data_IF_085103231405
#
_entry.id   IF_085103231405
#
_cell.length_a   1.000
_cell.length_b   1.000
_cell.length_c   1.000
_cell.angle_alpha   90.00
_cell.angle_beta   90.00
_cell.angle_gamma   90.00
#
_symmetry.space_group_name_H-M   'P 1'
#
loop_
_entity.id
_entity.type
_entity.pdbx_description
1 polymer ?
#
# COMPACT_ATOMS: atom_id res chain seq x y z
N UNK A 1 13.94 2.12 -0.90
CA UNK A 1 14.59 0.57 -1.56
C UNK A 1 15.23 0.20 -0.07
N UNK A 2 15.69 0.27 0.85
CA UNK A 2 16.75 -0.58 1.75
C UNK A 2 15.81 -0.87 3.20
N UNK A 3 14.65 0.19 3.53
CA UNK A 3 13.47 -0.28 4.38
C UNK A 3 12.58 -0.91 3.81
N UNK A 4 12.52 -1.07 2.89
CA UNK A 4 11.03 -1.60 2.18
C UNK A 4 11.34 -3.26 1.79
N UNK A 5 13.29 -3.68 1.97
CA UNK A 5 13.80 -4.96 1.16
C UNK A 5 14.02 -5.39 2.75
N UNK A 6 14.31 -4.64 4.00
CA UNK A 6 14.40 -4.81 5.21
C UNK A 6 13.40 -5.13 5.67
N UNK A 7 11.80 -4.94 5.03
CA UNK A 7 10.59 -5.45 6.08
C UNK A 7 10.20 -7.13 5.22
N UNK A 8 10.73 -6.95 4.19
CA UNK A 8 10.07 -8.49 3.27
C UNK A 8 11.27 -9.67 3.57
N UNK A 9 12.46 -9.36 4.58
CA UNK A 9 13.16 -10.49 4.49
C UNK A 9 12.65 -10.70 5.97
N UNK A 10 12.51 -9.69 6.72
CA UNK A 10 12.11 -10.39 8.34
C UNK A 10 10.83 -10.81 8.32
N UNK A 11 9.63 -10.75 7.82
CA UNK A 11 8.50 -11.31 7.54
C UNK A 11 8.33 -13.26 7.03
N UNK A 12 9.97 -13.02 6.22
CA UNK A 12 10.21 -14.31 5.96
C UNK A 12 10.79 -15.28 7.11
N UNK A 13 11.56 -14.54 7.79
CA UNK A 13 11.88 -15.34 9.27
C UNK A 13 10.99 -15.62 10.25
N UNK A 14 10.26 -14.69 10.08
CA UNK A 14 8.68 -14.51 11.06
C UNK A 14 8.42 -16.06 11.14
N UNK A 15 8.14 -16.80 10.24
CA UNK A 15 7.68 -18.29 10.00
C UNK A 15 8.08 -19.41 10.42
N UNK A 16 9.01 -19.23 11.31
CA UNK A 16 10.21 -20.15 11.99
C UNK A 16 9.75 -19.92 13.36
N UNK A 17 9.51 -19.09 14.49
CA UNK A 17 8.94 -19.12 15.68
C UNK A 17 8.00 -19.25 16.61
N UNK A 18 7.03 -20.49 16.30
CA UNK A 18 5.98 -20.83 16.79
C UNK A 18 6.60 -20.18 18.45
N UNK A 19 5.62 -19.33 19.51
CA UNK A 19 5.46 -19.18 20.43
C UNK A 19 4.53 -18.37 21.34
N UNK A 20 3.57 -18.48 21.28
CA UNK A 20 2.78 -17.53 22.07
C UNK A 20 2.86 -16.60 23.10
N UNK A 21 3.15 -15.62 22.77
CA UNK A 21 3.54 -14.59 23.68
C UNK A 21 2.57 -13.46 23.42
N UNK A 22 1.57 -12.57 23.88
CA UNK A 22 1.36 -10.82 23.46
C UNK A 22 2.09 -10.24 22.93
N UNK A 23 2.69 -10.15 21.72
CA UNK A 23 4.52 -9.33 21.40
C UNK A 23 4.28 -8.04 20.73
N UNK A 24 3.27 -7.68 20.28
CA UNK A 24 2.58 -6.71 19.04
C UNK A 24 3.61 -5.20 19.84
N UNK A 25 3.77 -5.09 21.15
CA UNK A 25 4.35 -3.59 21.64
C UNK A 25 6.02 -4.23 21.90
N UNK A 26 6.34 -5.42 22.46
CA UNK A 26 7.63 -5.40 22.56
C UNK A 26 8.40 -6.07 21.07
N UNK A 27 7.64 -6.38 20.25
CA UNK A 27 8.23 -6.37 18.48
C UNK A 27 8.79 -5.65 17.93
N UNK A 28 7.76 -4.55 18.11
CA UNK A 28 8.40 -3.35 17.76
C UNK A 28 9.21 -2.73 17.43
N UNK A 29 9.63 -3.05 19.19
CA UNK A 29 10.93 -2.33 19.43
C UNK A 29 12.03 -3.05 19.62
N UNK A 30 12.24 -4.62 19.39
CA UNK A 30 13.36 -5.01 18.77
C UNK A 30 13.58 -4.93 17.51
N UNK A 31 12.38 -5.14 16.66
CA UNK A 31 12.84 -4.95 15.12
C UNK A 31 13.02 -3.77 15.09
N UNK A 32 12.69 -2.37 15.42
CA UNK A 32 13.08 -1.29 15.27
C UNK A 32 15.09 -1.06 15.85
N UNK A 33 15.43 -1.91 16.71
CA UNK A 33 16.82 -1.77 17.23
C UNK A 33 17.41 -3.04 16.19
N UNK A 34 16.65 -4.29 15.39
CA UNK A 34 17.21 -5.07 14.86
C UNK A 34 18.12 -3.89 13.66
N UNK A 35 16.84 -3.50 13.14
CA UNK A 35 17.23 -2.82 11.53
C UNK A 35 17.98 -1.94 12.37
N UNK A 36 17.88 -0.81 13.27
CA UNK A 36 19.00 0.34 13.60
C UNK A 36 20.70 -0.39 13.72
N UNK A 37 20.68 -1.78 14.51
CA UNK A 37 21.98 -2.16 14.36
C UNK A 37 22.59 -2.79 13.07
N UNK A 38 21.64 -3.34 12.31
CA UNK A 38 21.96 -4.01 10.79
C UNK A 38 22.44 -2.98 10.14
N UNK A 39 21.99 -1.74 10.04
CA UNK A 39 22.48 -0.96 9.63
C UNK A 39 23.82 0.11 9.90
N UNK A 40 23.35 0.17 10.99
CA UNK A 40 24.91 1.03 12.01
C UNK A 40 26.59 -0.18 11.51
N UNK A 41 26.14 -1.57 11.87
CA UNK A 41 26.87 -2.36 11.26
C UNK A 41 27.36 -2.68 9.96
N UNK A 42 26.56 -1.72 8.79
CA UNK A 42 26.94 -2.01 7.50
C UNK A 42 28.05 -0.63 7.57
N UNK A 43 27.83 0.13 8.31
CA UNK A 43 29.21 1.04 7.95
C UNK A 43 28.40 2.96 8.19
N UNK A 44 27.25 2.85 8.85
CA UNK A 44 26.20 4.16 8.55
C UNK A 44 26.92 5.11 10.27
N UNK A 45 27.25 6.20 9.80
CA UNK A 45 27.28 6.99 10.94
C UNK A 45 26.31 7.31 12.03
N UNK A 46 25.11 7.91 11.39
CA UNK A 46 23.79 7.75 12.04
C UNK A 46 22.79 6.94 11.25
N UNK A 47 21.73 6.54 12.14
CA UNK A 47 20.55 5.69 11.84
C UNK A 47 19.06 6.41 12.18
N UNK A 48 18.59 7.05 11.75
CA UNK A 48 17.06 7.21 11.87
C UNK A 48 16.12 6.68 11.34
N UNK A 49 15.03 6.27 12.40
CA UNK A 49 13.87 5.66 11.81
C UNK A 49 12.88 6.20 11.85
N UNK A 50 12.00 6.37 10.54
CA UNK A 50 10.63 7.47 10.11
C UNK A 50 10.13 6.33 9.71
N UNK A 51 8.53 6.51 10.30
CA UNK A 51 7.09 5.91 9.78
C UNK A 51 6.77 5.77 8.60
N UNK A 52 6.43 4.77 8.16
CA UNK A 52 6.17 4.84 6.21
C UNK A 52 5.24 5.67 6.25
N UNK A 53 4.04 5.87 6.63
CA UNK A 53 3.11 6.90 6.17
C UNK A 53 3.46 8.36 6.62
N UNK A 54 4.47 8.57 6.95
CA UNK A 54 5.39 10.40 7.88
C UNK A 54 6.35 9.90 6.16
N UNK A 55 6.95 9.11 5.87
CA UNK A 55 8.05 9.37 4.45
C UNK A 55 6.89 9.12 3.45
N UNK A 56 6.01 8.39 3.34
CA UNK A 56 5.26 8.86 2.54
C UNK A 56 4.31 9.93 1.59
N UNK A 57 4.05 10.39 3.26
CA UNK A 57 3.49 11.60 2.86
C UNK A 57 4.74 13.17 2.63
N UNK A 58 5.74 12.63 3.25
CA UNK A 58 6.95 14.08 2.67
C UNK A 58 7.10 13.63 1.21
N UNK A 59 7.19 12.27 0.82
CA UNK A 59 7.46 12.38 -0.59
C UNK A 59 6.56 12.61 -1.49
N UNK A 60 5.16 12.70 -1.25
CA UNK A 60 4.08 12.91 -1.55
C UNK A 60 3.87 14.75 -1.63
N UNK A 61 4.58 15.41 -1.06
CA UNK A 61 4.81 17.10 -0.78
C UNK A 61 3.63 17.83 0.14
N UNK A 62 3.46 16.60 0.93
CA UNK A 62 2.19 16.84 1.59
C UNK A 62 2.92 18.02 3.07
N UNK A 63 1.80 19.14 3.69
CA UNK A 63 2.35 19.91 4.58
C UNK A 63 2.44 18.70 5.84
N UNK A 64 3.77 18.12 6.09
CA UNK A 64 3.48 17.50 7.27
C UNK A 64 3.56 17.85 8.55
N UNK A 65 4.48 19.28 8.90
CA UNK A 65 5.09 20.08 9.80
C UNK A 65 4.10 20.89 10.13
N UNK A 66 2.96 21.07 9.96
CA UNK A 66 1.47 22.31 9.71
C UNK A 66 1.06 21.46 10.60
N UNK A 67 -0.09 21.83 11.28
CA UNK A 67 -1.34 22.11 12.08
C UNK A 67 -2.14 21.39 11.50
N UNK A 68 -2.28 20.78 10.53
CA UNK A 68 -3.18 20.47 8.90
C UNK A 68 -3.16 18.82 9.01
N UNK A 69 -4.47 18.47 9.06
CA UNK A 69 -4.66 16.85 9.17
C UNK A 69 -3.92 16.25 7.35
N UNK A 70 -3.23 15.66 7.42
CA UNK A 70 -2.77 15.29 6.00
C UNK A 70 -3.24 13.66 6.03
N UNK A 71 -4.26 12.89 5.44
CA UNK A 71 -4.06 11.51 4.80
C UNK A 71 -3.57 10.81 4.13
N UNK A 72 -2.83 9.77 4.25
CA UNK A 72 -2.19 9.55 2.90
C UNK A 72 -2.39 7.94 3.11
N UNK A 73 -2.65 7.24 1.65
CA UNK A 73 -2.92 5.52 1.79
C UNK A 73 -1.80 5.20 0.82
N UNK A 74 -1.01 4.47 1.01
CA UNK A 74 0.18 3.59 0.91
C UNK A 74 -0.24 2.15 0.23
N UNK A 75 -0.61 1.71 -1.53
CA UNK A 75 -1.47 0.59 -1.01
C UNK A 75 0.34 0.16 -2.05
N UNK A 76 0.84 -0.76 -1.53
CA UNK A 76 2.01 -1.11 -1.55
C UNK A 76 1.62 -2.45 -2.74
N UNK A 77 2.81 -3.77 -2.66
CA UNK A 77 2.49 -4.74 -3.16
C UNK A 77 2.07 -5.61 -1.90
N UNK A 78 2.56 -5.95 -0.64
CA UNK A 78 2.20 -6.85 0.59
C UNK A 78 1.31 -6.11 1.12
N UNK A 79 1.33 -4.84 1.36
CA UNK A 79 0.72 -4.24 2.89
C UNK A 79 0.20 -2.80 2.00
N UNK A 80 -1.07 -2.51 2.84
CA UNK A 80 -1.69 -1.37 2.52
C UNK A 80 -1.61 -0.39 3.66
N UNK A 81 -0.94 0.82 3.65
CA UNK A 81 -1.02 1.60 5.18
C UNK A 81 -1.93 2.60 4.75
N UNK A 82 -2.55 2.87 5.76
CA UNK A 82 -3.48 4.34 6.31
C UNK A 82 -2.85 5.28 7.07
N UNK A 83 -2.69 6.70 6.71
CA UNK A 83 -1.77 7.59 8.64
C UNK A 83 -2.61 8.23 7.98
N UNK A 84 -2.52 9.88 9.25
CA UNK A 84 -3.40 10.98 9.45
C UNK A 84 -2.13 11.24 9.78
N UNK A 85 -1.73 12.41 9.91
CA UNK A 85 -0.07 13.17 9.90
C UNK A 85 -0.69 14.52 10.29
N UNK A 86 -0.21 15.01 11.58
CA UNK A 86 -0.26 16.21 11.88
C UNK A 86 0.87 16.81 12.60
N UNK A 87 1.47 18.00 12.34
CA UNK A 87 2.22 18.26 13.86
C UNK A 87 3.84 17.40 13.55
N UNK A 88 4.12 16.78 12.14
CA UNK A 88 5.39 15.96 11.74
C UNK A 88 5.42 14.62 12.91
N UNK A 89 3.82 14.20 13.11
CA UNK A 89 3.68 12.96 13.72
C UNK A 89 2.61 12.41 13.32
N UNK A 90 2.26 10.81 13.38
CA UNK A 90 1.01 10.43 13.39
C UNK A 90 0.18 10.27 14.27
N UNK A 91 -1.09 10.63 14.15
CA UNK A 91 -2.37 10.51 14.94
C UNK A 91 -3.10 9.73 14.84
N UNK A 92 -3.34 8.80 13.65
CA UNK A 92 -3.83 7.81 13.49
C UNK A 92 -3.14 7.11 12.65
N UNK A 93 -2.73 5.86 12.42
CA UNK A 93 -2.62 4.67 11.44
C UNK A 93 -3.50 3.10 11.54
N UNK A 94 -3.07 2.76 10.55
CA UNK A 94 -3.59 1.47 10.07
C UNK A 94 -2.66 0.41 8.79
N UNK A 95 -2.21 -0.84 9.28
CA UNK A 95 -1.75 -1.20 8.18
C UNK A 95 -2.59 -2.62 7.57
N UNK A 96 -3.06 -3.37 6.72
CA UNK A 96 -3.64 -4.16 6.62
C UNK A 96 -2.61 -5.20 5.15
N UNK A 97 -2.64 -6.14 5.44
CA UNK A 97 -1.88 -7.41 4.36
C UNK A 97 -2.98 -7.32 2.88
N UNK A 98 -3.52 -6.75 2.42
CA UNK A 98 -4.13 -6.33 1.27
C UNK A 98 -3.73 -5.49 0.43
N UNK A 99 -3.38 -6.04 -0.29
CA UNK A 99 -2.45 -4.80 -1.65
C UNK A 99 -2.23 -5.52 -2.84
N UNK A 100 -1.22 -5.12 -3.35
CA UNK A 100 -1.21 -5.48 -5.20
C UNK A 100 -0.66 -7.07 -5.55
N UNK A 101 -0.26 -7.72 -4.31
CA UNK A 101 -0.04 -9.19 -3.93
C UNK A 101 -1.06 -10.18 -4.30
N UNK A 102 -1.78 -9.67 -3.41
CA UNK A 102 -3.27 -10.03 -3.26
C UNK A 102 -3.98 -9.76 -4.38
N UNK A 103 -4.21 -8.49 -4.90
CA UNK A 103 -4.91 -8.90 -6.21
C UNK A 103 -4.92 -9.36 -7.57
N UNK A 104 -3.32 -10.35 -7.07
CA UNK A 104 -2.40 -10.92 -8.17
C UNK A 104 -3.01 -12.39 -7.73
N UNK A 105 -3.13 -12.93 -6.74
CA UNK A 105 -3.48 -14.06 -6.26
C UNK A 105 -4.61 -14.34 -6.80
N UNK A 106 -5.95 -13.08 -6.84
CA UNK A 106 -7.36 -13.18 -6.89
C UNK A 106 -7.55 -13.44 -8.12
N UNK A 107 -6.36 -12.64 -9.15
CA UNK A 107 -6.32 -12.97 -10.48
C UNK A 107 -6.21 -14.59 -10.70
N UNK A 108 -4.97 -14.85 -10.32
CA UNK A 108 -4.40 -16.42 -10.35
C UNK A 108 -5.83 -17.59 -10.18
N UNK A 109 -6.46 -17.23 -8.82
CA UNK A 109 -7.61 -18.13 -8.79
C UNK A 109 -8.56 -17.84 -9.72
N UNK A 110 -8.90 -16.81 -10.14
CA UNK A 110 -10.54 -16.66 -11.04
C UNK A 110 -9.72 -17.29 -12.56
N UNK A 111 -8.73 -17.69 -12.59
CA UNK A 111 -8.30 -17.83 -14.06
C UNK A 111 -7.87 -19.06 -14.21
N UNK A 112 -7.94 -19.74 -12.86
CA UNK A 112 -7.09 -21.27 -12.92
C UNK A 112 -9.16 -21.51 -12.59
N UNK A 113 -10.09 -21.31 -11.52
CA UNK A 113 -11.43 -21.46 -11.62
C UNK A 113 -12.42 -21.38 -12.57
N UNK A 114 -12.17 -20.14 -13.37
CA UNK A 114 -13.13 -20.13 -14.61
C UNK A 114 -12.43 -20.72 -16.33
N UNK A 115 -11.30 -20.75 -16.20
CA UNK A 115 -10.58 -21.45 -17.52
C UNK A 115 -9.96 -22.46 -17.17
N UNK A 116 -9.66 -23.27 -15.87
CA UNK A 116 -8.69 -24.19 -15.84
C UNK A 116 -7.62 -23.94 -16.07
N UNK A 117 -7.15 -22.62 -16.23
CA UNK A 117 -5.85 -22.04 -16.75
C UNK A 117 -4.60 -21.99 -15.34
N UNK A 118 -3.69 -22.27 -15.39
CA UNK A 118 -1.91 -22.15 -14.32
C UNK A 118 -1.36 -20.44 -14.92
N UNK A 119 -1.84 -19.71 -14.47
CA UNK A 119 -0.68 -18.76 -14.85
C UNK A 119 -0.06 -18.20 -13.37
N UNK A 120 0.94 -17.35 -13.92
CA UNK A 120 1.86 -16.94 -12.94
C UNK A 120 1.77 -15.94 -12.48
N UNK A 121 2.31 -15.56 -11.40
CA UNK A 121 2.30 -14.02 -10.84
C UNK A 121 2.68 -12.65 -11.67
N UNK A 122 3.48 -13.01 -12.62
CA UNK A 122 3.86 -11.80 -13.69
C UNK A 122 2.90 -11.56 -14.66
N UNK A 123 2.37 -12.88 -14.83
CA UNK A 123 1.16 -12.67 -15.99
C UNK A 123 -0.30 -12.21 -15.01
N UNK A 124 -0.35 -12.52 -13.65
CA UNK A 124 -1.33 -12.15 -13.08
C UNK A 124 -1.18 -10.38 -13.25
N UNK A 125 -0.25 -9.83 -12.59
CA UNK A 125 0.18 -8.39 -12.16
C UNK A 125 -0.29 -7.83 -13.89
N UNK A 126 0.30 -8.21 -15.35
CA UNK A 126 -0.03 -7.66 -16.06
C UNK A 126 -0.81 -7.86 -16.04
N UNK A 127 -2.26 -8.38 -16.10
CA UNK A 127 -3.51 -8.65 -16.50
C UNK A 127 -3.75 -7.89 -15.56
N UNK A 128 -3.90 -7.38 -14.17
CA UNK A 128 -4.56 -6.33 -13.46
C UNK A 128 -3.47 -4.72 -13.97
N UNK A 129 -2.48 -4.48 -14.30
CA UNK A 129 -1.87 -3.56 -15.41
C UNK A 129 -2.67 -2.60 -16.34
N UNK A 130 -3.03 -4.45 -17.23
CA UNK A 130 -3.63 -3.41 -18.28
C UNK A 130 -4.98 -4.03 -19.15
N UNK A 131 -5.82 -4.67 -17.89
CA UNK A 131 -7.25 -4.50 -17.80
C UNK A 131 -7.77 -4.39 -16.35
N UNK A 132 -7.21 -4.60 -15.62
CA UNK A 132 -7.46 -4.52 -13.66
C UNK A 132 -7.93 -2.84 -13.79
N UNK A 133 -9.61 -2.75 -13.36
CA UNK A 133 -10.62 -1.18 -12.81
C UNK A 133 -10.85 -1.65 -11.28
N UNK A 134 -10.97 -0.30 -10.84
CA UNK A 134 -11.46 -0.54 -9.42
C UNK A 134 -13.13 0.24 -9.77
N UNK A 135 -13.30 0.46 -10.57
CA UNK A 135 -14.48 0.79 -11.25
C UNK A 135 -14.74 0.18 -11.83
N UNK A 136 -16.22 -0.11 -12.34
CA UNK A 136 -17.08 -0.20 -13.74
C UNK A 136 -16.30 0.28 -14.67
N UNK A 137 -15.76 -0.66 -15.87
CA UNK A 137 -15.19 0.08 -16.97
C UNK A 137 -15.82 0.52 -17.91
N UNK A 138 -16.33 2.11 -18.24
CA UNK A 138 -17.19 2.14 -19.20
C UNK A 138 -16.86 1.75 -20.69
N UNK A 139 -15.73 1.39 -21.21
CA UNK A 139 -14.93 0.84 -22.20
C UNK A 139 -14.71 -0.60 -22.04
N UNK A 140 -15.42 -1.89 -22.17
CA UNK A 140 -15.16 -3.01 -22.26
C UNK A 140 -13.46 -2.99 -22.95
N UNK A 141 -12.49 -3.50 -22.38
CA UNK A 141 -11.29 -4.06 -22.52
C UNK A 141 -10.90 -5.24 -22.57
N UNK A 142 -9.90 -6.16 -23.16
CA UNK A 142 -9.67 -7.34 -23.32
C UNK A 142 -8.38 -7.73 -23.94
N UNK A 143 -7.50 -8.74 -23.25
CA UNK A 143 -7.04 -9.29 -23.06
C UNK A 143 -6.25 -10.84 -23.62
N UNK A 144 -5.69 -10.85 -24.34
CA UNK A 144 -5.33 -12.55 -24.80
C UNK A 144 -3.79 -12.93 -23.29
N UNK A 145 -4.31 -13.90 -22.95
CA UNK A 145 -3.50 -14.42 -21.83
C UNK A 145 -3.13 -15.60 -22.28
N UNK A 146 -1.73 -16.21 -21.74
CA UNK A 146 -1.28 -17.63 -22.30
C UNK A 146 -1.28 -18.31 -21.24
N UNK A 147 -1.55 -19.63 -20.65
CA UNK A 147 -1.03 -20.23 -19.67
C UNK A 147 -0.80 -21.98 -19.81
N UNK A 148 -1.00 -22.82 -18.79
CA UNK A 148 -1.27 -24.13 -19.02
C UNK A 148 -2.74 -24.55 -18.68
N UNK A 149 -2.99 -25.22 -19.33
CA UNK A 149 -4.72 -26.21 -19.56
C UNK A 149 -4.32 -26.95 -18.00
N UNK A 150 -4.82 -26.92 -16.97
CA UNK A 150 -4.87 -28.21 -15.91
C UNK A 150 -5.01 -29.42 -16.19
N UNK A 151 -5.94 -29.17 -17.04
CA UNK A 151 -6.55 -30.87 -17.36
C UNK A 151 -5.26 -31.85 -18.27
N UNK A 152 -4.71 -30.98 -18.96
CA UNK A 152 -4.17 -31.74 -20.52
C UNK A 152 -2.54 -31.20 -20.09
N UNK A 153 -2.22 -30.04 -19.50
CA UNK A 153 -1.08 -29.75 -19.15
C UNK A 153 0.09 -28.89 -20.34
N UNK A 154 -1.06 -28.80 -21.28
CA UNK A 154 -0.52 -28.17 -22.65
C UNK A 154 -0.75 -27.04 -22.51
N UNK A 155 0.07 -26.04 -23.28
CA UNK A 155 -0.37 -24.45 -23.21
C UNK A 155 -1.71 -24.17 -24.04
N UNK A 156 -2.50 -23.40 -22.92
CA UNK A 156 -4.12 -22.71 -23.78
C UNK A 156 -3.68 -21.32 -23.84
N UNK A 157 -4.51 -20.42 -24.47
CA UNK A 157 -5.25 -19.25 -24.85
C UNK A 157 -6.12 -19.19 -24.49
N UNK A 158 -6.23 -18.38 -23.81
CA UNK A 158 -7.62 -17.45 -23.37
C UNK A 158 -8.24 -15.99 -23.13
N UNK A 159 -9.24 -15.54 -23.43
CA UNK A 159 -9.23 -14.09 -23.24
C UNK A 159 -10.12 -13.98 -22.38
N UNK A 160 -9.72 -12.60 -21.40
CA UNK A 160 -9.95 -11.59 -19.79
C UNK A 160 -10.12 -10.83 -20.53
N UNK A 161 -11.64 -10.00 -19.51
CA UNK A 161 -12.24 -8.89 -20.02
C UNK A 161 -12.05 -8.29 -18.97
N UNK A 162 -11.79 -6.59 -19.14
CA UNK A 162 -12.00 -5.60 -17.78
C UNK A 162 -12.27 -6.24 -17.03
N UNK A 163 -14.21 -6.27 -17.22
CA UNK A 163 -15.51 -6.31 -16.01
C UNK A 163 -14.99 -7.54 -15.30
N UNK A 164 -14.64 -8.90 -15.58
CA UNK A 164 -14.09 -9.90 -15.01
C UNK A 164 -13.04 -9.69 -14.34
N UNK A 165 -12.20 -8.81 -14.65
CA UNK A 165 -10.64 -9.00 -13.64
C UNK A 165 -11.39 -7.74 -12.55
N UNK A 166 -12.20 -6.47 -12.97
CA UNK A 166 -12.87 -5.72 -11.80
C UNK A 166 -13.78 -6.27 -10.66
N UNK A 167 -14.02 -7.49 -10.92
CA UNK A 167 -15.52 -8.38 -10.57
C UNK A 167 -14.78 -8.66 -9.34
N UNK A 168 -13.26 -9.37 -9.81
CA UNK A 168 -12.04 -10.50 -8.90
C UNK A 168 -11.41 -9.56 -7.77
N UNK A 169 -11.34 -8.05 -9.09
CA UNK A 169 -10.96 -7.30 -7.71
C UNK A 169 -11.80 -6.95 -6.20
N UNK A 170 -12.69 -7.05 -6.48
CA UNK A 170 -13.80 -6.18 -5.75
C UNK A 170 -13.39 -6.33 -3.68
N UNK A 171 -13.26 -7.44 -3.65
CA UNK A 171 -13.01 -8.43 -2.25
C UNK A 171 -12.50 -7.43 -1.81
N UNK A 172 -10.90 -7.48 -2.16
CA UNK A 172 -9.76 -7.02 -2.17
C UNK A 172 -9.73 -5.52 -1.96
N UNK A 173 -10.69 -4.66 -2.86
CA UNK A 173 -10.58 -3.21 -2.91
C UNK A 173 -11.75 -2.54 -1.38
N UNK A 174 -12.74 -3.91 -1.61
CA UNK A 174 -13.69 -3.04 0.27
C UNK A 174 -12.81 -4.07 1.28
N UNK A 175 -11.55 -4.66 1.01
CA UNK A 175 -10.59 -4.80 2.32
C UNK A 175 -10.18 -3.34 2.48
N UNK A 176 -9.61 -2.82 1.54
CA UNK A 176 -8.54 -1.83 1.34
C UNK A 176 -9.48 -0.40 1.88
N UNK A 177 -10.71 -0.48 1.52
CA UNK A 177 -12.19 0.67 1.75
C UNK A 177 -12.03 0.59 3.18
N UNK A 178 -11.79 -0.34 3.76
CA UNK A 178 -12.63 -0.80 5.36
C UNK A 178 -11.47 -0.07 6.24
N UNK A 179 -10.32 -0.65 5.55
CA UNK A 179 -9.32 0.19 6.72
C UNK A 179 -8.93 1.68 6.31
N UNK A 180 -9.45 1.93 5.45
CA UNK A 180 -9.23 4.03 5.11
C UNK A 180 -10.20 4.64 6.21
N UNK A 181 -11.65 3.39 6.03
CA UNK A 181 -12.78 4.09 6.97
C UNK A 181 -12.30 4.25 8.39
N UNK A 182 -12.06 2.95 9.11
CA UNK A 182 -11.48 2.51 10.15
C UNK A 182 -10.85 3.64 10.78
N UNK A 183 -9.55 4.18 10.10
CA UNK A 183 -8.76 5.06 10.20
C UNK A 183 -9.11 6.68 9.80
N UNK A 184 -10.09 6.44 9.52
CA UNK A 184 -10.47 8.25 9.42
C UNK A 184 -11.73 8.35 10.41
N UNK A 185 -12.57 7.31 10.66
CA UNK A 185 -13.16 7.06 11.75
C UNK A 185 -12.64 7.40 13.17
N UNK A 186 -11.34 7.27 13.20
CA UNK A 186 -10.45 7.69 14.34
C UNK A 186 -9.73 8.67 14.45
N UNK A 187 -10.02 9.50 13.45
CA UNK A 187 -9.60 10.93 13.54
C UNK A 187 -10.09 12.02 14.51
N UNK A 188 -9.44 12.63 15.01
CA UNK A 188 -9.81 13.38 16.12
C UNK A 188 -10.67 14.91 14.93
N UNK A 189 -12.14 15.18 15.79
CA UNK A 189 -13.25 15.90 15.28
C UNK A 189 -12.31 17.26 15.09
N UNK A 190 -11.38 17.46 15.54
CA UNK A 190 -10.44 19.06 15.45
C UNK A 190 -9.91 18.92 13.94
N UNK A 191 -9.72 17.81 13.58
CA UNK A 191 -8.66 17.64 12.73
C UNK A 191 -9.72 17.07 11.31
N UNK A 192 -10.61 16.35 11.76
CA UNK A 192 -11.68 16.04 10.33
C UNK A 192 -12.04 16.94 9.63
N UNK A 193 -11.69 18.52 9.63
CA UNK A 193 -12.71 19.68 8.75
C UNK A 193 -11.47 19.32 7.87
N UNK A 194 -10.06 19.53 8.14
CA UNK A 194 -8.95 19.59 7.20
C UNK A 194 -9.01 18.26 6.15
N UNK A 195 -9.26 17.04 6.48
CA UNK A 195 -9.53 16.17 5.44
C UNK A 195 -10.49 16.40 4.52
N UNK A 196 -11.79 17.10 4.84
CA UNK A 196 -12.66 17.20 4.12
C UNK A 196 -12.46 18.42 2.91
N UNK A 197 -11.32 18.94 3.28
CA UNK A 197 -10.70 20.32 2.46
C UNK A 197 -9.48 19.73 1.56
N UNK A 198 -8.32 19.05 2.27
CA UNK A 198 -7.25 18.15 1.62
C UNK A 198 -7.38 17.17 0.76
N UNK A 199 -8.62 16.36 1.36
CA UNK A 199 -8.41 15.27 0.90
C UNK A 199 -7.29 14.36 1.29
N UNK A 200 -7.28 12.99 0.59
CA UNK A 200 -6.92 11.91 0.93
C UNK A 200 -5.61 11.68 -0.71
N UNK A 201 -4.11 11.66 -0.14
CA UNK A 201 -3.68 11.26 -1.05
C UNK A 201 -3.05 9.84 -1.08
N UNK A 202 -3.05 9.20 -2.28
CA UNK A 202 -2.86 8.00 -3.09
C UNK A 202 -1.69 7.60 -3.02
N UNK A 203 -1.04 6.54 -2.62
CA UNK A 203 0.84 6.69 -3.30
C UNK A 203 0.99 4.85 -2.93
N UNK A 204 1.97 3.91 -3.57
CA UNK A 204 1.92 3.16 -4.07
C UNK A 204 1.77 2.72 -5.65
N UNK A 205 2.24 1.61 -6.36
CA UNK A 205 1.71 1.01 -6.98
C UNK A 205 0.22 0.85 -7.12
N UNK A 206 -0.36 0.20 -6.09
CA UNK A 206 -1.92 0.38 -6.34
C UNK A 206 -2.76 1.05 -6.70
N UNK A 207 -2.02 2.17 -6.46
CA UNK A 207 -2.65 3.73 -6.52
C UNK A 207 -3.06 3.86 -7.92
N UNK A 208 -2.15 3.47 -9.07
CA UNK A 208 -2.20 3.03 -10.27
C UNK A 208 -3.58 2.10 -10.67
N UNK A 209 -4.10 1.48 -10.26
CA UNK A 209 -5.16 0.85 -10.66
C UNK A 209 -6.15 2.08 -10.95
N UNK A 210 -6.41 0.95 -12.75
CA UNK A 210 -7.23 2.58 -13.37
C UNK A 210 -8.96 2.44 -12.71
N UNK A 211 -9.30 3.98 -12.65
CA UNK A 211 -10.21 4.16 -11.67
C UNK A 211 -10.33 4.61 -10.29
N UNK A 212 -9.16 3.68 -9.71
CA UNK A 212 -8.85 4.06 -7.64
C UNK A 212 -9.31 4.88 -7.59
N UNK A 213 -8.55 6.72 -8.20
CA UNK A 213 -8.95 7.95 -7.15
C UNK A 213 -10.64 8.13 -7.40
N UNK A 214 -11.19 7.40 -8.51
CA UNK A 214 -12.80 8.04 -8.52
C UNK A 214 -13.53 6.83 -7.97
N UNK A 215 -12.81 6.19 -7.98
CA UNK A 215 -13.47 4.97 -7.21
C UNK A 215 -13.49 5.24 -5.85
N UNK A 216 -12.69 5.31 -5.10
CA UNK A 216 -12.28 5.54 -3.14
C UNK A 216 -13.06 6.70 -3.12
N UNK A 217 -12.83 8.04 -4.20
CA UNK A 217 -13.78 9.36 -3.87
C UNK A 217 -14.99 9.14 -4.09
N UNK A 218 -15.76 8.15 -4.49
CA UNK A 218 -16.89 8.25 -4.57
C UNK A 218 -17.38 7.13 -3.10
N UNK A 219 -16.74 6.24 -2.93
CA UNK A 219 -16.92 5.80 -1.46
C UNK A 219 -16.79 5.98 -0.32
N UNK A 220 -15.96 7.41 -0.07
CA UNK A 220 -15.31 7.77 1.42
C UNK A 220 -16.07 9.57 1.03
N UNK A 221 -16.74 9.53 -0.09
CA UNK A 221 -17.14 11.41 -0.07
C UNK A 221 -15.99 12.41 0.30
N UNK A 222 -15.08 12.13 0.07
CA UNK A 222 -14.09 12.90 0.49
C UNK A 222 -13.03 13.28 -1.03
N UNK A 223 -12.32 14.61 -1.45
CA UNK A 223 -11.56 14.41 -2.46
C UNK A 223 -10.39 13.58 -2.48
N UNK A 224 -10.42 13.07 -3.88
CA UNK A 224 -8.89 11.56 -3.41
C UNK A 224 -8.19 11.90 -4.23
N UNK A 225 -6.60 12.43 -4.44
CA UNK A 225 -5.28 12.45 -5.42
C UNK A 225 -4.56 11.92 -5.15
N UNK A 226 -3.79 11.19 -6.57
CA UNK A 226 -2.71 10.23 -6.74
C UNK A 226 -1.66 11.16 -6.70
N UNK A 227 -0.83 10.74 -5.84
CA UNK A 227 0.61 11.52 -5.51
C UNK A 227 1.88 11.59 -7.13
N UNK A 228 2.11 12.60 -7.04
CA UNK A 228 2.87 13.19 -8.71
C UNK A 228 3.69 11.58 -9.13
N UNK A 229 4.14 11.31 -7.93
CA UNK A 229 5.46 10.11 -8.03
C UNK A 229 4.79 9.11 -7.33
N UNK A 230 3.66 8.42 -6.92
CA UNK A 230 3.50 6.94 -6.17
C UNK A 230 4.38 6.21 -5.80
N UNK A 231 4.88 5.34 -6.87
CA UNK A 231 6.00 4.43 -6.74
C UNK A 231 7.23 4.89 -5.91
N UNK A 232 7.99 6.22 -6.02
CA UNK A 232 8.46 6.53 -5.54
C UNK A 232 8.45 7.40 -4.59
N UNK A 233 7.48 7.61 -3.68
CA UNK A 233 6.90 8.31 -2.43
C UNK A 233 7.42 8.26 -1.34
N UNK A 234 7.13 6.87 -0.81
CA UNK A 234 8.49 6.69 0.31
C UNK A 234 9.88 6.90 -0.02
N UNK A 235 10.32 6.12 -0.99
CA UNK A 235 12.11 6.22 -1.07
C UNK A 235 12.11 7.96 -0.86
N UNK A 236 11.05 8.71 -1.68
CA UNK A 236 12.16 10.45 -1.87
C UNK A 236 11.92 10.84 -0.73
N UNK A 237 10.24 10.33 0.15
CA UNK A 237 10.48 11.07 1.34
C UNK A 237 10.58 10.57 2.10
N UNK A 238 11.96 8.93 2.45
CA UNK A 238 13.30 8.87 3.43
C UNK A 238 14.29 9.53 2.94
N UNK A 239 14.41 10.10 1.91
CA UNK A 239 15.26 10.98 1.45
C UNK A 239 15.56 11.99 1.68
N UNK A 240 14.18 13.11 2.11
CA UNK A 240 14.03 14.65 2.17
C UNK A 240 14.01 14.51 3.67
N UNK A 241 13.36 13.70 4.68
CA UNK A 241 13.48 13.75 5.84
C UNK A 241 14.92 13.32 6.72
N UNK A 242 15.69 13.54 5.69
CA UNK A 242 17.15 13.47 6.38
C UNK A 242 17.72 14.98 6.33
N UNK A 243 17.07 15.68 5.75
CA UNK A 243 17.37 17.09 5.68
C UNK A 243 16.04 18.04 6.64
N UNK A 244 15.18 17.54 7.08
CA UNK A 244 13.83 17.79 7.57
C UNK A 244 14.35 17.03 9.53
N UNK A 245 14.86 16.59 9.50
CA UNK A 245 14.94 16.16 10.80
C UNK A 245 15.13 16.57 11.91
N UNK A 246 15.85 17.90 11.51
CA UNK A 246 15.80 18.97 12.57
C UNK A 246 14.55 19.95 13.23
N UNK A 247 13.26 19.53 12.03
CA UNK A 247 12.31 20.26 12.05
C UNK A 247 11.24 19.15 12.66
N UNK A 248 11.25 17.84 12.19
CA UNK A 248 10.47 16.58 12.81
C UNK A 248 10.77 16.52 14.35
N UNK A 249 11.79 16.26 14.85
CA UNK A 249 11.92 15.69 16.07
C UNK A 249 11.91 17.41 17.42
N UNK A 250 11.69 18.60 16.21
CA UNK A 250 11.20 19.20 17.51
C UNK A 250 9.86 19.41 17.91
N UNK A 251 9.30 18.65 16.74
CA UNK A 251 7.79 19.34 16.99
C UNK A 251 7.20 17.82 17.89
N UNK A 252 7.83 16.62 17.66
CA UNK A 252 7.60 15.22 18.76
C UNK A 252 8.25 15.27 20.17
N UNK A 253 8.21 16.42 20.65
CA UNK A 253 9.14 16.97 21.98
C UNK A 253 7.45 17.72 22.93
#
# INVERSE_FOLDING_TARGET
FAVQHIHERQSFERRQIDGEVDLELADDALERRAIHDAVKNSGAKEVHLIEEPVAAAIGADLPVSEPIASVIVDIGGGTTEVGIISFGGVVSSNTVKIAGDRMDEDIIHFVRKQFNVLIGERTAEKIKMEVGYALVPHTLESMEVRGRDVMTGLPKTITISSVEVQETLRESLLSILEAIRVTLESCPPELSGDIVDQGVVLTGGGALLKGMQEWLSNEISVPVHIAPQPLESVAIGTGRSLVMMDKIQKVAR
#
